data_IF_032354621430
#
_entry.id   IF_032354621430
#
_cell.length_a   1.000
_cell.length_b   1.000
_cell.length_c   1.000
_cell.angle_alpha   90.00
_cell.angle_beta   90.00
_cell.angle_gamma   90.00
#
_symmetry.space_group_name_H-M   'P 1'
#
loop_
_entity.id
_entity.type
_entity.pdbx_description
1 polymer ?
#
# COMPACT_ATOMS: atom_id res chain seq x y z
N UNK A 1 -4.02 9.46 16.15
CA UNK A 1 -5.18 10.23 16.57
C UNK A 1 -6.44 9.22 15.54
N UNK A 2 -7.52 8.95 15.89
CA UNK A 2 -8.75 8.50 14.97
C UNK A 2 -8.65 9.19 13.71
N UNK A 3 -9.09 8.46 12.64
CA UNK A 3 -8.92 9.05 11.60
C UNK A 3 -10.41 9.71 10.79
N UNK A 4 -10.99 10.39 11.67
CA UNK A 4 -12.65 10.78 11.78
C UNK A 4 -12.76 12.09 12.47
N UNK A 5 -13.19 12.78 11.93
CA UNK A 5 -13.87 14.39 11.79
C UNK A 5 -14.95 14.12 11.46
N UNK A 6 -16.03 14.48 12.05
CA UNK A 6 -17.35 14.88 12.40
C UNK A 6 -18.03 13.72 11.33
N UNK A 7 -17.21 12.34 12.02
CA UNK A 7 -17.86 11.31 11.15
C UNK A 7 -17.38 10.96 9.84
N UNK A 8 -16.65 12.06 9.17
CA UNK A 8 -15.96 11.57 7.81
C UNK A 8 -14.53 11.22 8.22
N UNK A 9 -13.83 10.40 7.20
CA UNK A 9 -12.51 9.78 7.58
C UNK A 9 -11.91 10.92 6.78
N UNK A 10 -10.98 11.48 8.02
CA UNK A 10 -9.64 12.69 7.45
C UNK A 10 -8.54 11.86 6.39
N UNK A 11 -8.06 12.47 5.84
CA UNK A 11 -6.84 12.07 4.71
C UNK A 11 -5.84 12.78 5.71
N UNK A 12 -4.87 11.98 6.48
CA UNK A 12 -3.68 12.38 6.98
C UNK A 12 -2.60 13.24 6.53
N UNK A 13 -2.69 12.93 5.10
CA UNK A 13 -1.80 13.69 4.25
C UNK A 13 -2.10 15.06 3.99
N UNK A 14 -3.42 14.73 3.85
CA UNK A 14 -4.14 16.58 2.64
C UNK A 14 -3.84 17.61 3.40
N UNK A 15 -2.99 18.88 2.86
CA UNK A 15 -2.57 19.77 3.26
C UNK A 15 -1.40 20.19 4.20
N UNK A 16 -0.46 19.17 4.04
CA UNK A 16 1.00 19.17 4.87
C UNK A 16 1.90 19.51 4.14
N UNK A 17 3.09 20.06 4.40
CA UNK A 17 4.69 20.17 4.09
C UNK A 17 4.82 18.81 4.64
N UNK A 18 5.08 18.73 5.93
CA UNK A 18 5.39 17.60 6.56
C UNK A 18 4.76 16.38 6.77
N UNK A 19 5.49 14.85 6.42
CA UNK A 19 4.96 13.73 6.58
C UNK A 19 4.38 13.05 8.25
N UNK A 20 2.64 13.02 8.06
CA UNK A 20 1.98 12.68 8.66
C UNK A 20 2.39 11.57 10.05
N UNK A 21 3.71 10.79 9.65
CA UNK A 21 4.28 9.88 10.51
C UNK A 21 5.25 10.08 10.79
N UNK A 22 6.46 9.42 11.61
CA UNK A 22 8.17 9.55 11.77
C UNK A 22 8.27 8.27 10.73
N UNK A 23 9.36 8.41 9.93
CA UNK A 23 10.01 7.29 9.13
C UNK A 23 10.48 6.19 9.88
N UNK A 24 10.75 6.46 10.81
CA UNK A 24 10.83 5.42 11.69
C UNK A 24 9.74 4.43 12.35
N UNK A 25 8.55 4.45 12.20
CA UNK A 25 7.93 3.56 12.24
C UNK A 25 7.78 2.29 11.74
N UNK A 26 7.86 1.56 11.89
CA UNK A 26 7.53 -0.25 12.32
C UNK A 26 9.13 -0.53 11.39
N UNK A 27 10.47 0.27 11.88
CA UNK A 27 11.50 0.26 11.24
C UNK A 27 11.85 0.71 9.83
N UNK A 28 11.23 1.45 9.29
CA UNK A 28 10.78 2.17 8.01
C UNK A 28 12.32 2.91 7.50
N UNK A 29 12.49 3.51 8.68
CA UNK A 29 14.11 4.55 8.28
C UNK A 29 14.82 3.53 7.85
N UNK A 30 15.36 1.87 8.42
CA UNK A 30 16.34 1.27 7.48
C UNK A 30 16.09 1.07 5.97
N UNK A 31 15.15 1.13 5.99
CA UNK A 31 14.91 1.24 3.58
C UNK A 31 14.84 2.24 3.21
N UNK A 32 14.14 3.30 3.67
CA UNK A 32 13.81 4.55 2.73
C UNK A 32 13.75 5.54 3.96
N UNK A 33 13.69 6.91 3.08
CA UNK A 33 13.33 8.06 3.77
C UNK A 33 12.41 8.77 2.98
N UNK A 34 11.62 9.59 3.82
CA UNK A 34 11.21 10.44 2.86
C UNK A 34 11.90 12.01 1.96
N UNK A 35 11.10 11.36 0.59
CA UNK A 35 11.48 12.42 -0.60
C UNK A 35 10.51 13.00 -0.88
N UNK A 36 10.89 14.81 -1.03
CA UNK A 36 9.77 15.40 -1.40
C UNK A 36 9.32 15.76 -3.20
N UNK A 37 8.42 15.76 -3.63
CA UNK A 37 8.55 15.34 -4.92
C UNK A 37 7.52 16.40 -5.47
N UNK A 38 7.40 16.97 -6.52
CA UNK A 38 6.42 18.14 -7.47
C UNK A 38 7.21 19.48 -7.28
N UNK A 39 6.75 20.01 -7.64
CA UNK A 39 7.68 21.89 -8.25
C UNK A 39 6.37 22.67 -6.98
N UNK A 40 5.80 21.96 -6.29
CA UNK A 40 4.81 22.28 -4.86
C UNK A 40 5.72 22.40 -3.85
N UNK A 41 6.41 21.51 -3.59
CA UNK A 41 6.91 20.83 -2.50
C UNK A 41 5.70 19.81 -1.12
N UNK A 42 4.93 19.86 -1.86
CA UNK A 42 3.43 19.80 -0.88
C UNK A 42 3.37 17.59 -1.14
N UNK A 43 3.98 17.72 -1.76
CA UNK A 43 3.57 15.56 -2.55
C UNK A 43 5.43 15.12 -1.58
N UNK A 44 4.72 14.07 -0.80
CA UNK A 44 5.46 13.17 -0.29
C UNK A 44 6.15 11.86 -1.00
N UNK A 45 7.04 11.03 -0.93
CA UNK A 45 7.39 9.60 -1.63
C UNK A 45 8.14 9.15 -0.73
N UNK A 46 8.25 7.84 -0.36
CA UNK A 46 9.82 7.09 0.08
C UNK A 46 10.41 6.36 -0.96
N UNK A 47 11.41 6.91 -0.86
CA UNK A 47 12.71 6.82 -1.43
C UNK A 47 13.32 5.06 -0.70
N UNK A 48 14.01 4.47 -1.32
CA UNK A 48 14.79 3.68 -1.72
C UNK A 48 16.38 4.06 -0.68
N UNK A 49 16.54 3.53 0.20
CA UNK A 49 18.15 4.20 0.87
C UNK A 49 19.36 2.80 0.77
N UNK A 50 18.71 1.54 0.46
CA UNK A 50 19.56 0.28 0.04
C UNK A 50 18.59 -0.29 -1.15
N UNK A 51 19.65 -1.12 -1.67
CA UNK A 51 19.25 -2.28 -2.61
C UNK A 51 18.89 -3.48 -1.73
N UNK A 52 17.85 -3.50 -1.96
CA UNK A 52 16.95 -5.12 -1.61
C UNK A 52 16.63 -5.88 -2.78
N UNK A 53 16.92 -7.38 -2.49
CA UNK A 53 16.85 -7.82 -3.20
C UNK A 53 14.96 -8.79 -3.88
N UNK A 54 14.30 -8.73 -4.96
CA UNK A 54 13.28 -9.62 -5.23
C UNK A 54 12.09 -9.70 -4.23
N UNK A 55 11.38 -9.46 -3.69
CA UNK A 55 10.24 -10.13 -2.69
C UNK A 55 10.57 -10.23 -1.37
N UNK A 56 12.22 -9.52 -0.88
CA UNK A 56 12.16 -8.97 0.24
C UNK A 56 11.19 -7.98 0.88
N UNK A 57 11.00 -8.87 2.45
CA UNK A 57 10.10 -8.15 3.49
C UNK A 57 10.40 -6.99 3.88
N UNK A 58 9.71 -6.17 3.32
CA UNK A 58 10.42 -4.42 3.98
C UNK A 58 9.36 -4.27 5.77
N UNK A 59 8.53 -4.69 5.46
CA UNK A 59 7.94 -4.60 7.39
C UNK A 59 6.27 -4.76 6.98
N UNK A 60 5.95 -5.16 8.18
CA UNK A 60 4.68 -5.39 8.45
C UNK A 60 3.44 -3.97 8.62
N UNK A 61 2.55 -4.47 8.48
CA UNK A 61 1.12 -3.53 8.37
C UNK A 61 0.20 -3.90 9.73
N UNK A 62 1.22 -3.39 10.68
CA UNK A 62 0.46 -3.58 12.25
C UNK A 62 -0.28 -2.91 12.58
N UNK A 63 0.29 -1.07 12.45
CA UNK A 63 0.27 0.05 12.95
C UNK A 63 -1.34 0.60 12.04
N UNK A 64 -2.70 0.40 12.11
CA UNK A 64 -3.36 0.39 10.83
C UNK A 64 -4.93 0.65 11.47
N UNK A 65 -5.92 1.16 10.55
CA UNK A 65 -7.14 1.33 11.73
C UNK A 65 -8.53 1.16 10.63
N UNK A 66 -9.41 0.08 10.81
CA UNK A 66 -10.20 -0.43 10.08
C UNK A 66 -11.35 0.57 9.42
N UNK A 67 -11.63 0.52 8.35
CA UNK A 67 -12.35 1.40 7.64
C UNK A 67 -13.57 0.67 7.08
N UNK A 68 -14.79 1.41 7.11
CA UNK A 68 -15.96 0.27 6.31
C UNK A 68 -16.29 0.79 4.80
N UNK A 69 -15.47 2.18 4.56
CA UNK A 69 -15.63 3.05 3.11
C UNK A 69 -14.34 3.05 2.90
N UNK A 70 -14.23 3.37 1.21
CA UNK A 70 -13.27 3.86 0.74
C UNK A 70 -12.84 4.88 1.23
N UNK A 71 -11.49 5.48 1.63
CA UNK A 71 -10.96 6.82 1.51
C UNK A 71 -9.90 7.19 0.47
N UNK A 72 -9.47 8.71 0.30
CA UNK A 72 -8.58 8.67 -0.39
C UNK A 72 -7.03 8.05 -0.41
N UNK A 73 -6.91 8.19 1.30
CA UNK A 73 -5.31 7.65 1.85
C UNK A 73 -5.61 5.82 2.15
N UNK A 74 -6.90 5.45 2.01
CA UNK A 74 -7.37 3.84 2.50
C UNK A 74 -6.80 3.16 1.33
N UNK A 75 -6.40 1.73 1.82
CA UNK A 75 -6.18 0.85 1.12
C UNK A 75 -7.26 -0.28 1.62
N UNK A 76 -7.98 -0.78 0.49
CA UNK A 76 -9.10 -2.11 0.93
C UNK A 76 -7.96 -3.40 0.85
N UNK A 77 -8.79 -4.11 1.74
CA UNK A 77 -8.05 -5.25 2.21
C UNK A 77 -9.26 -6.63 1.68
N UNK A 78 -10.09 -6.38 1.65
CA UNK A 78 -11.42 -7.15 1.14
C UNK A 78 -12.43 -6.50 0.47
N UNK A 79 -13.54 -7.63 -0.02
CA UNK A 79 -14.49 -6.66 -0.70
C UNK A 79 -15.38 -5.71 -0.51
N UNK A 80 -15.43 -5.64 1.15
CA UNK A 80 -15.93 -4.24 1.54
C UNK A 80 -15.30 -3.96 3.08
N UNK A 81 -14.04 -4.23 2.94
CA UNK A 81 -13.09 -3.50 3.86
C UNK A 81 -12.02 -2.69 3.52
N UNK A 82 -11.49 -1.94 4.10
CA UNK A 82 -10.57 -0.72 4.37
C UNK A 82 -9.50 -0.80 5.36
N UNK A 83 -8.23 -0.06 5.22
CA UNK A 83 -7.56 0.32 6.47
C UNK A 83 -6.99 1.54 5.82
N UNK A 84 -6.94 2.24 6.68
CA UNK A 84 -5.82 3.40 7.09
C UNK A 84 -4.52 2.63 7.67
N UNK A 85 -3.68 2.87 6.66
CA UNK A 85 -2.17 2.69 7.26
C UNK A 85 -1.38 3.21 8.66
N UNK A 86 -1.55 4.22 8.63
CA UNK A 86 -1.30 4.83 9.76
C UNK A 86 -0.01 4.70 10.19
N UNK A 87 0.74 4.73 8.96
CA UNK A 87 2.62 4.83 8.76
C UNK A 87 3.35 5.43 7.49
N UNK A 88 4.26 5.66 7.20
CA UNK A 88 5.00 6.20 6.59
C UNK A 88 4.72 5.53 4.89
N UNK A 89 4.08 4.14 5.24
CA UNK A 89 3.16 3.63 3.47
C UNK A 89 2.31 3.85 3.38
N UNK A 90 1.58 4.70 3.96
CA UNK A 90 0.89 6.21 3.24
C UNK A 90 1.22 6.60 2.24
N UNK A 91 2.75 6.90 2.05
CA UNK A 91 3.44 7.78 1.14
C UNK A 91 4.08 6.94 -0.45
N UNK A 92 3.24 6.07 -0.41
CA UNK A 92 3.90 4.64 -1.50
C UNK A 92 3.01 5.23 -2.58
N UNK A 93 3.36 5.76 -3.69
CA UNK A 93 2.67 6.42 -4.89
C UNK A 93 2.33 5.14 -5.91
N UNK A 94 1.50 5.74 -6.66
CA UNK A 94 1.38 4.53 -7.88
C UNK A 94 2.44 4.94 -8.72
N UNK A 95 2.58 3.21 -9.14
CA UNK A 95 3.07 3.28 -10.43
C UNK A 95 2.54 1.75 -11.81
N UNK A 96 2.85 2.08 -12.68
CA UNK A 96 2.71 1.29 -13.64
C UNK A 96 3.35 0.13 -14.02
N UNK A 97 4.68 0.71 -13.39
CA UNK A 97 6.11 -0.04 -13.79
C UNK A 97 6.59 -0.22 -11.88
N UNK A 98 5.48 -0.87 -11.03
CA UNK A 98 5.84 -0.81 -9.61
C UNK A 98 7.33 -1.69 -8.90
N UNK A 99 7.54 -0.97 -8.36
CA UNK A 99 8.79 -2.39 -7.37
C UNK A 99 8.65 -2.93 -6.06
N UNK A 100 7.11 -1.98 -4.94
CA UNK A 100 6.67 -2.93 -4.22
C UNK A 100 5.63 -3.33 -4.33
N UNK A 101 4.52 -4.31 -3.41
CA UNK A 101 3.89 -4.95 -3.06
C UNK A 101 3.41 -4.67 -1.63
N UNK A 102 2.11 -3.97 -2.35
CA UNK A 102 1.40 -4.55 -0.65
C UNK A 102 0.11 -5.99 -0.82
N UNK A 103 0.93 -6.98 0.56
CA UNK A 103 0.33 -7.85 0.45
C UNK A 103 -0.75 -8.08 1.47
N UNK A 104 -1.80 -7.82 1.42
CA UNK A 104 -2.66 -7.49 2.45
C UNK A 104 -3.57 -8.94 2.72
N UNK A 105 -4.00 -8.49 4.09
CA UNK A 105 -4.85 -10.16 4.56
C UNK A 105 -5.95 -9.11 4.53
N UNK A 106 -7.08 -10.39 4.37
CA UNK A 106 -8.65 -9.66 4.69
C UNK A 106 -9.05 -9.86 5.95
N UNK A 107 -9.79 -9.16 6.62
CA UNK A 107 -10.65 -9.65 7.95
C UNK A 107 -11.35 -10.67 8.25
N UNK A 108 -11.59 -11.49 8.98
CA UNK A 108 -12.06 -12.35 9.03
C UNK A 108 -14.13 -12.02 9.13
N UNK A 109 -14.92 -12.48 9.17
CA UNK A 109 -16.48 -12.54 9.09
C UNK A 109 -16.82 -11.54 10.24
N UNK A 110 -16.41 -11.27 11.34
CA UNK A 110 -16.46 -10.40 12.46
C UNK A 110 -15.15 -9.04 12.28
N UNK A 111 -14.42 -9.06 11.18
CA UNK A 111 -14.09 -7.43 11.24
C UNK A 111 -12.48 -7.69 11.51
N UNK A 112 -12.02 -8.82 12.10
CA UNK A 112 -11.11 -8.77 12.88
C UNK A 112 -9.75 -9.32 12.12
N UNK A 113 -8.93 -8.86 12.00
CA UNK A 113 -7.11 -9.21 11.57
C UNK A 113 -6.71 -10.03 11.73
N UNK A 114 -5.52 -11.04 11.66
CA UNK A 114 -4.71 -12.07 12.22
C UNK A 114 -4.43 -11.31 13.57
N UNK A 115 -3.49 -12.64 14.78
CA UNK A 115 -3.02 -11.90 15.50
C UNK A 115 -1.46 -13.17 15.45
N UNK A 116 -0.94 -12.56 15.50
CA UNK A 116 0.78 -13.72 15.75
C UNK A 116 0.91 -14.77 15.40
N UNK A 117 -0.18 -15.62 16.17
CA UNK A 117 -0.58 -16.67 16.14
C UNK A 117 -1.13 -17.12 14.79
N UNK A 118 -2.10 -16.49 14.65
CA UNK A 118 -2.93 -17.23 13.11
C UNK A 118 -2.09 -16.05 12.10
N UNK A 119 -1.66 -15.34 12.30
CA UNK A 119 -0.63 -14.81 10.94
C UNK A 119 0.53 -16.15 9.63
N UNK A 120 -0.02 -16.54 8.58
CA UNK A 120 1.18 -17.51 8.22
C UNK A 120 2.25 -16.42 8.16
N UNK A 121 3.43 -16.80 8.58
CA UNK A 121 4.58 -16.01 8.83
C UNK A 121 5.22 -17.24 7.78
N UNK A 122 6.04 -16.58 6.90
CA UNK A 122 6.70 -17.13 5.68
C UNK A 122 8.07 -17.45 6.45
N UNK A 123 8.49 -19.07 6.11
CA UNK A 123 9.64 -19.69 6.44
C UNK A 123 10.95 -18.49 6.37
N UNK A 124 11.29 -18.27 7.75
CA UNK A 124 12.80 -18.04 8.17
C UNK A 124 12.18 -16.31 7.85
N UNK A 125 10.98 -15.91 8.28
CA UNK A 125 10.82 -14.44 8.69
C UNK A 125 10.45 -14.25 9.74
N UNK A 126 10.78 -13.12 10.65
CA UNK A 126 10.50 -12.85 11.73
C UNK A 126 8.97 -12.65 12.29
N UNK A 127 7.94 -13.34 13.17
CA UNK A 127 6.50 -13.29 13.42
C UNK A 127 6.89 -11.85 13.44
N UNK A 128 5.34 -11.01 13.09
CA UNK A 128 4.78 -9.86 13.10
C UNK A 128 4.51 -9.91 14.51
N UNK A 129 4.55 -8.51 15.22
CA UNK A 129 4.10 -8.81 16.65
C UNK A 129 2.72 -7.73 16.26
N UNK A 130 1.32 -7.95 16.52
CA UNK A 130 0.40 -7.37 16.25
C UNK A 130 -0.18 -6.04 16.83
N UNK A 131 -0.60 -5.17 15.86
CA UNK A 131 -1.58 -3.93 16.52
C UNK A 131 -2.05 -4.25 17.44
N UNK A 132 -3.07 -3.06 17.78
CA UNK A 132 -4.09 -2.51 18.28
C UNK A 132 -5.31 -3.73 17.52
N UNK A 133 -5.11 -3.47 16.08
CA UNK A 133 -6.27 -4.22 15.31
C UNK A 133 -5.72 -5.30 14.70
N UNK A 134 -4.13 -5.93 14.79
CA UNK A 134 -3.93 -7.18 14.57
C UNK A 134 -2.88 -6.58 13.47
N UNK A 135 -2.98 -8.01 12.29
CA UNK A 135 -1.85 -7.90 11.17
C UNK A 135 -2.62 -7.70 10.13
N UNK A 136 -2.71 -6.31 9.19
CA UNK A 136 -3.32 -5.99 7.47
C UNK A 136 -3.02 -6.22 6.83
N UNK A 137 -1.59 -7.02 6.71
CA UNK A 137 -0.85 -7.52 5.54
C UNK A 137 0.88 -7.64 5.63
N UNK A 138 1.70 -6.78 4.76
CA UNK A 138 2.86 -7.09 4.78
C UNK A 138 3.14 -6.23 3.30
N UNK A 139 4.29 -5.17 3.38
CA UNK A 139 4.99 -4.50 2.04
C UNK A 139 6.16 -4.84 2.04
N UNK A 140 5.95 -5.49 0.34
CA UNK A 140 7.87 -6.26 0.09
C UNK A 140 7.91 -5.36 -0.91
N UNK A 141 9.06 -5.55 -1.31
CA UNK A 141 10.01 -5.55 -2.82
C UNK A 141 8.76 -6.35 -3.76
N UNK A 142 8.82 -6.12 -5.12
CA UNK A 142 8.19 -6.99 -6.20
C UNK A 142 8.84 -8.30 -5.96
N UNK A 143 8.08 -8.78 -6.57
CA UNK A 143 8.06 -10.74 -6.90
C UNK A 143 8.96 -10.73 -7.96
N UNK A 144 9.00 -9.81 -9.07
CA UNK A 144 9.71 -9.68 -10.41
C UNK A 144 11.08 -9.01 -10.50
N UNK A 145 11.26 -8.18 -9.65
CA UNK A 145 12.27 -7.07 -10.02
C UNK A 145 13.05 -6.86 -8.38
N UNK A 146 14.10 -6.68 -8.22
CA UNK A 146 14.79 -5.86 -7.35
C UNK A 146 14.43 -4.54 -6.95
N UNK A 147 14.65 -4.28 -5.81
CA UNK A 147 14.47 -2.71 -5.50
C UNK A 147 15.81 -2.23 -5.86
N UNK A 148 15.88 -1.11 -6.40
CA UNK A 148 17.77 -0.44 -6.24
C UNK A 148 17.26 1.10 -5.67
N UNK A 149 18.41 1.42 -4.92
CA UNK A 149 18.49 2.40 -3.83
C UNK A 149 18.41 3.79 -4.29
N UNK A 150 17.79 4.81 -3.93
CA UNK A 150 17.37 5.58 -4.83
C UNK A 150 16.26 5.47 -5.70
N UNK A 151 15.52 4.76 -5.40
CA UNK A 151 14.41 4.63 -6.11
C UNK A 151 12.86 5.26 -5.51
N UNK A 152 12.22 5.90 -5.83
CA UNK A 152 11.07 5.72 -5.30
C UNK A 152 9.97 4.48 -5.07
N UNK A 153 9.77 4.41 -3.92
CA UNK A 153 8.22 3.24 -3.66
C UNK A 153 7.38 3.04 -4.11
N UNK A 154 7.05 2.34 -5.33
CA UNK A 154 5.80 2.75 -5.91
C UNK A 154 5.04 0.88 -6.12
N UNK A 155 3.96 0.81 -6.07
CA UNK A 155 2.98 -0.13 -6.38
C UNK A 155 2.33 0.35 -7.63
N UNK A 156 1.42 -1.16 -7.85
CA UNK A 156 -0.02 -1.18 -8.61
C UNK A 156 -1.49 -1.07 -8.02
N UNK A 157 -1.73 0.34 -7.63
CA UNK A 157 -3.11 0.32 -6.75
C UNK A 157 -4.21 -0.56 -6.86
N UNK A 158 -4.30 -0.82 -8.79
CA UNK A 158 -5.47 -1.92 -8.89
C UNK A 158 -4.95 -3.48 -8.36
N UNK A 159 -3.99 -3.43 -7.60
CA UNK A 159 -3.63 -4.75 -7.34
C UNK A 159 -4.25 -4.91 -5.53
N UNK A 160 -4.82 -3.66 -4.55
CA UNK A 160 -5.46 -3.57 -4.11
C UNK A 160 -7.19 -2.68 -4.07
N UNK A 161 -7.05 -1.98 -4.95
CA UNK A 161 -8.27 -1.35 -5.02
C UNK A 161 -9.28 -1.78 -6.43
N UNK A 162 -10.52 -2.52 -5.70
CA UNK A 162 -11.75 -2.81 -7.22
C UNK A 162 -11.87 -1.80 -7.86
N UNK A 163 -12.55 -0.63 -7.13
CA UNK A 163 -13.03 0.47 -7.82
C UNK A 163 -12.79 1.85 -7.11
N UNK A 164 -11.96 2.60 -7.90
CA UNK A 164 -11.05 3.66 -6.57
C UNK A 164 -12.27 4.44 -6.57
N UNK A 165 -12.12 5.06 -5.13
CA UNK A 165 -13.55 6.23 -4.61
C UNK A 165 -13.30 7.38 -5.57
N UNK A 166 -12.27 7.76 -6.00
CA UNK A 166 -11.83 9.00 -6.73
C UNK A 166 -10.62 8.81 -7.54
N UNK A 167 -10.89 8.17 -8.70
CA UNK A 167 -9.78 7.74 -9.87
C UNK A 167 -9.17 8.91 -10.69
N UNK A 168 -8.05 9.02 -10.78
CA UNK A 168 -7.16 10.06 -11.17
C UNK A 168 -6.58 9.64 -12.79
N UNK A 169 -5.64 10.75 -12.88
CA UNK A 169 -4.93 10.44 -14.88
C UNK A 169 -3.46 10.16 -13.81
N UNK A 170 -2.96 8.96 -14.44
CA UNK A 170 -1.43 8.53 -14.20
C UNK A 170 -0.29 9.57 -14.33
N UNK A 171 0.57 9.99 -13.48
CA UNK A 171 1.52 10.63 -13.61
C UNK A 171 2.93 10.05 -13.58
N UNK A 172 2.98 8.29 -13.58
CA UNK A 172 4.06 7.42 -13.19
C UNK A 172 4.97 7.59 -14.38
N UNK A 173 6.66 7.12 -14.17
CA UNK A 173 7.17 6.98 -15.56
C UNK A 173 7.60 5.47 -16.16
N UNK A 174 6.21 4.95 -15.76
CA UNK A 174 6.35 3.84 -16.90
C UNK A 174 6.16 4.12 -18.23
N UNK A 175 6.88 2.72 -19.20
CA UNK A 175 6.59 3.09 -20.24
C UNK A 175 5.44 3.41 -21.26
N UNK A 176 5.22 3.78 -21.90
CA UNK A 176 3.08 4.58 -22.51
C UNK A 176 3.06 3.58 -22.85
N UNK A 177 3.52 2.17 -23.22
CA UNK A 177 2.79 0.60 -23.77
C UNK A 177 2.48 -0.41 -22.09
N UNK A 178 3.06 0.47 -20.82
CA UNK A 178 2.88 -0.21 -19.96
C UNK A 178 1.73 0.64 -19.20
N UNK A 179 1.92 1.90 -19.06
CA UNK A 179 0.82 2.90 -18.44
C UNK A 179 -0.43 2.86 -18.97
N UNK A 180 -1.22 3.11 -17.93
CA UNK A 180 -2.49 2.77 -17.92
C UNK A 180 -3.03 3.97 -18.29
N UNK A 181 -2.19 5.03 -18.71
CA UNK A 181 -2.91 5.93 -18.59
C UNK A 181 -3.99 6.80 -17.49
N UNK A 182 -4.97 6.07 -16.81
CA UNK A 182 -5.98 6.32 -15.64
C UNK A 182 -5.75 5.29 -14.95
N UNK A 183 -5.95 5.87 -13.86
CA UNK A 183 -6.44 4.40 -12.68
C UNK A 183 -7.50 4.87 -11.58
N UNK A 184 -8.11 3.36 -12.00
CA UNK A 184 -9.82 3.44 -11.62
C UNK A 184 -9.70 2.13 -10.72
N UNK A 185 -8.89 1.21 -10.32
CA UNK A 185 -9.39 0.43 -9.77
C UNK A 185 -9.27 -1.29 -10.78
N UNK A 186 -9.14 -2.37 -10.29
CA UNK A 186 -8.81 -3.56 -10.61
C UNK A 186 -10.15 -3.61 -11.66
N UNK A 187 -11.71 -3.79 -11.42
CA UNK A 187 -12.46 -3.54 -11.94
C UNK A 187 -12.30 -2.82 -14.22
N UNK A 188 -11.67 -2.15 -13.97
CA UNK A 188 -11.15 -1.31 -14.96
C UNK A 188 -10.25 -1.70 -16.29
N UNK A 189 -9.58 -2.32 -15.61
CA UNK A 189 -8.18 -3.10 -16.14
C UNK A 189 -8.65 -4.37 -16.46
N UNK A 190 -8.17 -4.66 -17.92
CA UNK A 190 -7.99 -5.49 -18.13
C UNK A 190 -7.44 -6.83 -17.95
N UNK A 191 -7.90 -8.52 -18.02
CA UNK A 191 -7.20 -9.31 -17.31
C UNK A 191 -6.27 -9.84 -17.25
N UNK A 192 -5.18 -9.43 -18.90
CA UNK A 192 -4.25 -10.49 -18.93
C UNK A 192 -3.59 -9.12 -18.86
N UNK A 193 -3.97 -7.82 -18.72
CA UNK A 193 -2.35 -6.61 -17.96
C UNK A 193 -2.72 -6.77 -16.57
N UNK A 194 -4.05 -6.99 -15.66
CA UNK A 194 -3.90 -7.79 -14.40
C UNK A 194 -3.08 -8.64 -14.18
N UNK A 195 -2.95 -9.56 -14.70
CA UNK A 195 -2.47 -11.50 -14.78
C UNK A 195 -0.88 -10.93 -14.77
N UNK A 196 -0.10 -9.90 -15.19
CA UNK A 196 1.32 -8.76 -14.86
C UNK A 196 1.74 -8.69 -13.67
N UNK A 197 0.73 -8.51 -13.19
CA UNK A 197 1.38 -7.96 -11.54
C UNK A 197 0.68 -9.30 -10.48
N UNK A 198 1.29 -8.49 -9.16
CA UNK A 198 0.88 -9.35 -7.77
C UNK A 198 -0.39 -8.56 -7.56
N UNK A 199 -1.65 -9.38 -7.45
CA UNK A 199 -3.18 -8.93 -7.37
C UNK A 199 -3.73 -9.56 -6.06
N UNK A 200 -3.88 -9.02 -4.93
CA UNK A 200 -4.09 -9.78 -3.69
C UNK A 200 -5.33 -10.35 -4.10
N UNK A 201 -6.16 -11.22 -2.94
CA UNK A 201 -6.57 -12.72 -2.75
C UNK A 201 -8.29 -12.23 -2.59
N UNK A 202 -8.12 -11.15 -2.28
CA UNK A 202 -9.69 -10.52 -2.11
C UNK A 202 -9.85 -9.40 -3.75
N UNK A 203 -8.96 -9.14 -4.54
CA UNK A 203 -9.38 -8.85 -5.79
C UNK A 203 -9.60 -9.77 -6.82
N UNK A 204 -8.42 -11.04 -6.54
CA UNK A 204 -8.86 -12.04 -7.37
C UNK A 204 -10.47 -12.89 -7.04
N UNK A 205 -10.81 -12.77 -5.79
CA UNK A 205 -12.10 -12.86 -5.27
C UNK A 205 -13.05 -12.03 -6.25
N UNK A 206 -12.77 -11.02 -6.36
CA UNK A 206 -13.68 -10.30 -7.01
C UNK A 206 -13.98 -10.06 -8.82
N UNK A 207 -12.30 -10.98 -8.85
CA UNK A 207 -12.90 -11.21 -10.53
C UNK A 207 -13.49 -12.62 -10.70
N UNK A 208 -13.81 -13.23 -10.02
CA UNK A 208 -14.78 -14.46 -10.30
C UNK A 208 -15.86 -13.72 -10.94
#
# INVERSE_FOLDING_TARGET
>A
MAPYLNGDIVDPSEGKTDPAYPITFQGLDKYCVYHSHGQDGLSNSLRAKIDLPAGHLIGYITNHTPLKKPAWSSVQTGPNSHIELNSPMLYINHSCAPNVEFRMVSPDAQGNYPSTDSYAVREGQPAPTPGEFGIAGELRVAGNRDLKAGEDLSFFYPSTEWDMGKPFQCLCDAPKDVCLGKIQGAKHVDRQVLGKYYVNPHIQDMLK
#
